data_IF_112900917510
#
_entry.id   IF_112900917510
#
_cell.length_a   1.000
_cell.length_b   1.000
_cell.length_c   1.000
_cell.angle_alpha   90.00
_cell.angle_beta   90.00
_cell.angle_gamma   90.00
#
_symmetry.space_group_name_H-M   'P 1'
#
loop_
_entity.id
_entity.type
_entity.pdbx_description
1 polymer ?
#
# COMPACT_ATOMS: atom_id res chain seq x y z
N UNK A 1 -32.00 -53.97 -58.03
CA UNK A 1 -30.58 -54.33 -57.76
C UNK A 1 -29.82 -52.31 -57.80
N UNK A 2 -29.73 -51.79 -56.73
CA UNK A 2 -29.10 -50.59 -57.15
C UNK A 2 -27.44 -51.03 -56.85
N UNK A 3 -27.01 -50.21 -57.10
CA UNK A 3 -25.18 -50.44 -57.55
C UNK A 3 -24.30 -50.27 -56.85
N UNK A 4 -24.20 -50.92 -56.05
CA UNK A 4 -23.21 -50.54 -54.54
C UNK A 4 -21.89 -49.68 -54.99
N UNK A 5 -21.73 -49.90 -56.46
CA UNK A 5 -19.81 -49.49 -56.65
C UNK A 5 -20.29 -47.40 -56.44
N UNK A 6 -21.17 -47.09 -57.19
CA UNK A 6 -21.65 -45.33 -57.35
C UNK A 6 -21.52 -44.98 -55.46
N UNK A 7 -22.23 -46.04 -55.00
CA UNK A 7 -22.26 -45.14 -53.23
C UNK A 7 -21.09 -45.20 -52.69
N UNK A 8 -19.87 -46.30 -52.90
CA UNK A 8 -18.81 -46.36 -52.67
C UNK A 8 -17.93 -44.88 -52.94
N UNK A 9 -17.91 -44.66 -54.41
CA UNK A 9 -17.36 -43.43 -55.27
C UNK A 9 -17.51 -41.97 -54.38
N UNK A 10 -19.15 -41.92 -54.29
CA UNK A 10 -20.11 -40.92 -53.38
C UNK A 10 -19.68 -40.32 -52.18
N UNK A 11 -19.50 -41.53 -51.34
CA UNK A 11 -19.00 -41.87 -49.72
C UNK A 11 -17.31 -41.00 -49.96
N UNK A 12 -16.31 -42.21 -50.58
CA UNK A 12 -14.98 -41.39 -50.61
C UNK A 12 -15.43 -39.79 -51.10
N UNK A 13 -15.51 -39.31 -52.52
CA UNK A 13 -15.95 -38.30 -52.48
C UNK A 13 -16.26 -37.04 -51.60
N UNK A 14 -17.49 -37.84 -50.87
CA UNK A 14 -17.66 -36.61 -49.30
C UNK A 14 -16.83 -36.64 -48.32
N UNK A 15 -16.15 -37.89 -47.08
CA UNK A 15 -14.81 -37.97 -47.07
C UNK A 15 -13.77 -37.05 -47.28
N UNK A 16 -13.11 -37.20 -49.06
CA UNK A 16 -11.87 -36.59 -49.04
C UNK A 16 -12.73 -34.88 -49.15
N UNK A 17 -13.64 -34.81 -49.16
CA UNK A 17 -14.26 -33.02 -49.24
C UNK A 17 -13.93 -32.73 -47.60
N UNK A 18 -14.53 -33.60 -46.82
CA UNK A 18 -14.88 -32.92 -45.34
C UNK A 18 -13.35 -32.59 -44.97
N UNK A 19 -12.23 -33.61 -45.21
CA UNK A 19 -11.05 -34.08 -44.83
C UNK A 19 -10.49 -32.43 -45.15
N UNK A 20 -11.02 -32.00 -46.66
CA UNK A 20 -9.68 -31.28 -47.07
C UNK A 20 -10.16 -29.48 -46.91
N UNK A 21 -11.81 -29.46 -46.02
CA UNK A 21 -12.29 -28.72 -45.91
C UNK A 21 -11.76 -28.27 -44.36
N UNK A 22 -11.69 -29.29 -43.67
CA UNK A 22 -11.01 -29.37 -42.00
C UNK A 22 -9.54 -29.03 -42.21
N UNK A 23 -8.58 -29.50 -43.43
CA UNK A 23 -7.48 -29.05 -43.50
C UNK A 23 -7.34 -27.95 -43.70
N UNK A 24 -7.63 -26.95 -44.47
CA UNK A 24 -7.98 -25.74 -45.20
C UNK A 24 -8.46 -24.72 -43.84
N UNK A 25 -9.49 -24.93 -43.11
CA UNK A 25 -9.65 -24.66 -42.16
C UNK A 25 -8.54 -24.08 -41.00
N UNK A 26 -7.91 -25.51 -41.03
CA UNK A 26 -7.16 -25.40 -39.85
C UNK A 26 -5.20 -24.91 -40.44
N UNK A 27 -5.03 -25.05 -41.57
CA UNK A 27 -4.38 -23.97 -42.42
C UNK A 27 -4.20 -22.40 -42.01
N UNK A 28 -5.14 -22.17 -41.83
CA UNK A 28 -5.96 -20.86 -42.01
C UNK A 28 -5.97 -20.19 -40.55
N UNK A 29 -5.59 -21.12 -39.50
CA UNK A 29 -5.04 -20.80 -38.14
C UNK A 29 -4.20 -20.79 -38.00
N UNK A 30 -3.01 -21.62 -38.61
CA UNK A 30 -1.52 -21.57 -38.48
C UNK A 30 -1.30 -19.74 -38.22
N UNK A 31 -1.12 -19.47 -39.40
CA UNK A 31 -0.92 -17.60 -38.94
C UNK A 31 -1.29 -17.21 -38.15
N UNK A 32 -2.19 -17.37 -37.30
CA UNK A 32 -2.87 -16.87 -36.33
C UNK A 32 -2.31 -17.10 -35.01
N UNK A 33 -1.66 -18.51 -35.16
CA UNK A 33 -0.45 -18.89 -33.98
C UNK A 33 0.91 -18.02 -34.33
N UNK A 34 1.23 -17.87 -34.79
CA UNK A 34 1.97 -17.07 -35.30
C UNK A 34 2.01 -15.60 -34.83
N UNK A 35 1.10 -14.96 -35.03
CA UNK A 35 0.35 -13.71 -34.21
C UNK A 35 0.63 -13.76 -32.58
N UNK A 36 0.79 -14.52 -32.13
CA UNK A 36 1.08 -14.33 -30.73
C UNK A 36 2.44 -13.21 -30.48
N UNK A 37 2.18 -11.83 -30.31
CA UNK A 37 3.31 -11.02 -29.71
C UNK A 37 3.70 -10.25 -31.32
N UNK A 38 2.52 -8.98 -31.04
CA UNK A 38 3.14 -7.87 -31.83
C UNK A 38 4.56 -7.48 -32.33
N UNK A 39 4.54 -7.19 -33.25
CA UNK A 39 5.81 -6.80 -33.78
C UNK A 39 6.67 -5.35 -33.15
N UNK A 40 6.15 -4.82 -32.05
CA UNK A 40 6.50 -3.95 -31.55
C UNK A 40 7.20 -4.14 -29.72
N UNK A 41 6.85 -5.47 -29.29
CA UNK A 41 6.94 -5.72 -27.51
C UNK A 41 8.76 -5.17 -27.78
N UNK A 42 9.32 -4.05 -27.34
CA UNK A 42 10.34 -3.36 -26.86
C UNK A 42 11.00 -4.58 -25.86
N UNK A 43 12.50 -4.46 -25.50
CA UNK A 43 12.92 -4.88 -24.63
C UNK A 43 12.94 -3.87 -22.92
N UNK A 44 12.32 -2.96 -23.57
CA UNK A 44 11.68 -1.62 -22.57
C UNK A 44 10.36 -2.38 -21.91
N UNK A 45 9.40 -2.95 -22.53
CA UNK A 45 8.26 -3.41 -22.44
C UNK A 45 8.38 -4.60 -20.90
N UNK A 46 9.23 -5.54 -21.59
CA UNK A 46 9.88 -6.38 -20.61
C UNK A 46 10.63 -6.08 -19.43
N UNK A 47 10.91 -4.88 -19.48
CA UNK A 47 12.23 -4.60 -18.42
C UNK A 47 11.33 -3.47 -17.55
N UNK A 48 9.91 -2.65 -17.96
CA UNK A 48 8.96 -2.03 -16.77
C UNK A 48 8.41 -3.00 -16.29
N UNK A 49 7.73 -3.70 -17.57
CA UNK A 49 6.86 -4.76 -16.43
C UNK A 49 7.55 -5.69 -15.82
N UNK A 50 8.67 -6.40 -15.81
CA UNK A 50 9.23 -7.32 -14.60
C UNK A 50 9.79 -6.46 -13.62
N UNK A 51 10.13 -5.34 -13.38
CA UNK A 51 10.42 -4.18 -12.92
C UNK A 51 9.50 -4.00 -11.99
N UNK A 52 8.34 -3.55 -12.42
CA UNK A 52 6.67 -3.13 -11.61
C UNK A 52 6.70 -4.42 -11.34
N UNK A 53 6.58 -5.61 -11.41
CA UNK A 53 6.20 -6.37 -10.61
C UNK A 53 6.79 -7.05 -9.57
N UNK A 54 8.61 -6.79 -10.05
CA UNK A 54 9.27 -7.08 -9.01
C UNK A 54 8.79 -6.24 -7.83
N UNK A 55 8.57 -4.96 -7.59
CA UNK A 55 8.53 -4.18 -6.56
C UNK A 55 7.08 -4.38 -6.32
N UNK A 56 6.12 -4.86 -6.73
CA UNK A 56 4.79 -5.00 -6.28
C UNK A 56 4.33 -6.18 -5.46
N UNK A 57 4.68 -7.43 -5.91
CA UNK A 57 4.28 -8.51 -6.04
C UNK A 57 5.63 -9.19 -5.00
N UNK A 58 6.91 -8.85 -4.95
CA UNK A 58 7.63 -9.70 -4.52
C UNK A 58 8.41 -9.07 -3.49
N UNK A 59 8.22 -9.69 -2.15
CA UNK A 59 8.78 -8.84 0.08
C UNK A 59 10.41 -8.35 -0.64
N UNK A 60 10.89 -9.34 -1.61
CA UNK A 60 12.67 -8.92 -1.73
C UNK A 60 13.29 -9.76 -0.69
N UNK A 61 14.24 -9.95 -1.13
CA UNK A 61 15.64 -11.27 -0.56
C UNK A 61 16.68 -10.46 -0.20
N UNK A 62 17.44 -10.86 0.86
CA UNK A 62 18.57 -10.60 1.51
C UNK A 62 19.57 -11.75 1.74
N UNK A 63 20.90 -12.38 1.70
CA UNK A 63 21.14 -13.54 2.27
C UNK A 63 23.12 -12.97 2.48
N UNK A 64 23.54 -13.81 3.24
CA UNK A 64 24.64 -13.60 3.47
C UNK A 64 25.42 -15.51 4.13
N UNK A 65 26.44 -15.29 4.12
CA UNK A 65 27.33 -17.12 4.47
C UNK A 65 26.21 -17.56 5.68
N UNK A 66 25.52 -16.88 6.61
CA UNK A 66 24.99 -17.07 7.87
C UNK A 66 23.65 -16.93 8.10
N UNK A 67 22.98 -16.08 6.95
CA UNK A 67 21.28 -16.14 7.16
C UNK A 67 20.84 -15.19 6.11
N UNK A 68 19.45 -15.29 6.10
CA UNK A 68 18.78 -14.36 4.79
C UNK A 68 17.52 -14.73 5.62
N UNK A 69 16.71 -13.24 4.89
CA UNK A 69 15.27 -12.98 5.10
C UNK A 69 15.01 -12.19 4.05
N UNK A 70 13.63 -11.78 3.96
CA UNK A 70 12.74 -10.63 3.29
C UNK A 70 12.97 -9.62 3.72
N UNK A 71 13.71 -9.67 4.97
CA UNK A 71 14.05 -7.87 5.41
C UNK A 71 14.87 -7.25 4.79
N UNK A 72 14.98 -7.00 3.75
CA UNK A 72 15.94 -6.36 2.91
C UNK A 72 16.41 -5.33 2.75
N UNK A 73 15.71 -4.41 4.12
CA UNK A 73 15.73 -3.26 4.07
C UNK A 73 16.38 -3.01 4.99
N UNK A 74 16.65 -3.73 5.66
CA UNK A 74 17.68 -3.70 7.24
C UNK A 74 19.20 -4.08 7.06
N UNK A 75 18.97 -4.73 5.57
CA UNK A 75 20.30 -5.55 5.36
C UNK A 75 20.66 -5.01 3.46
N UNK A 76 20.63 -3.52 2.93
CA UNK A 76 20.64 -3.84 1.62
C UNK A 76 21.87 -3.85 1.44
N UNK A 77 23.03 -3.48 1.92
CA UNK A 77 24.45 -4.22 1.50
C UNK A 77 24.51 -5.90 0.81
N UNK A 78 23.53 -6.47 1.28
CA UNK A 78 23.43 -7.78 0.69
C UNK A 78 21.89 -8.14 0.16
N UNK A 79 21.07 -7.15 -0.35
CA UNK A 79 20.14 -7.35 -0.95
C UNK A 79 19.94 -7.97 -2.24
N UNK A 80 19.66 -8.92 -2.25
CA UNK A 80 19.59 -10.09 -3.79
C UNK A 80 18.47 -9.58 -4.75
N UNK A 81 17.38 -9.08 -4.32
CA UNK A 81 16.02 -9.12 -4.79
C UNK A 81 15.59 -7.57 -3.66
N UNK A 82 14.96 -6.79 -4.49
CA UNK A 82 14.48 -5.60 -3.82
C UNK A 82 12.36 -5.35 -4.45
N UNK A 83 12.03 -6.16 -3.29
CA UNK A 83 10.31 -6.45 -3.72
C UNK A 83 10.08 -4.94 -2.90
N UNK A 84 9.05 -4.35 -2.94
CA UNK A 84 8.34 -3.57 -2.15
C UNK A 84 7.29 -4.09 -1.07
N UNK A 85 6.90 -5.60 -1.26
CA UNK A 85 5.86 -5.61 -0.63
C UNK A 85 5.31 -6.02 1.05
N UNK A 86 4.77 -6.14 1.06
CA UNK A 86 4.51 -6.33 2.86
C UNK A 86 4.83 -7.86 3.15
N UNK A 87 5.46 -8.42 4.25
CA UNK A 87 5.68 -9.45 4.53
C UNK A 87 4.98 -10.32 5.13
N UNK A 88 4.64 -11.41 4.57
CA UNK A 88 3.21 -12.02 5.43
C UNK A 88 3.90 -13.44 6.35
N UNK A 89 5.34 -14.14 5.96
CA UNK A 89 6.40 -14.61 6.67
C UNK A 89 7.55 -14.24 6.26
N UNK A 90 8.35 -14.14 7.19
CA UNK A 90 9.79 -13.68 7.01
C UNK A 90 10.94 -14.92 6.65
N UNK A 91 10.66 -15.76 6.57
CA UNK A 91 11.48 -17.67 5.86
C UNK A 91 10.65 -17.05 4.61
N UNK A 92 9.48 -17.08 4.24
CA UNK A 92 9.21 -17.40 2.40
C UNK A 92 9.43 -16.00 1.89
N UNK A 93 9.57 -16.39 0.52
CA UNK A 93 9.45 -14.68 -0.02
C UNK A 93 8.12 -14.58 -1.21
N UNK A 94 7.42 -15.51 -0.54
CA UNK A 94 5.55 -15.66 -1.12
C UNK A 94 5.51 -14.55 0.23
N UNK A 95 4.25 -13.76 -0.30
CA UNK A 95 3.42 -13.28 0.12
C UNK A 95 2.12 -13.41 -0.62
N UNK A 96 1.05 -13.26 0.74
CA UNK A 96 -0.47 -13.22 0.13
C UNK A 96 -1.28 -11.96 -0.43
N UNK A 97 -0.26 -11.05 0.40
CA UNK A 97 -0.99 -9.37 0.04
C UNK A 97 -0.37 -8.86 -1.29
N UNK A 98 -0.12 -9.12 -2.49
CA UNK A 98 0.66 -8.51 -3.18
C UNK A 98 -0.23 -7.08 -3.81
N UNK A 99 0.56 -6.36 -4.00
CA UNK A 99 -0.01 -4.52 -4.43
C UNK A 99 0.17 -3.69 -2.81
N UNK A 100 0.21 -4.50 -1.83
CA UNK A 100 0.40 -3.91 -0.48
C UNK A 100 1.80 -3.82 -0.22
N UNK A 101 2.35 -2.57 -0.45
CA UNK A 101 3.62 -1.82 0.18
C UNK A 101 4.10 -1.50 1.67
N UNK A 102 5.33 -2.53 1.73
CA UNK A 102 6.06 -1.39 3.22
C UNK A 102 6.55 -0.42 3.22
N UNK A 103 6.25 0.34 4.25
CA UNK A 103 7.09 1.89 4.38
C UNK A 103 8.50 1.74 4.56
N UNK A 104 8.63 0.57 4.93
CA UNK A 104 10.14 0.51 5.53
C UNK A 104 11.20 0.64 4.21
N UNK A 105 10.13 -0.96 3.19
CA UNK A 105 10.81 -0.95 2.07
C UNK A 105 11.26 -0.19 0.71
N UNK A 106 9.83 0.78 0.86
CA UNK A 106 9.73 1.71 0.30
C UNK A 106 10.68 3.16 0.20
N UNK A 107 11.05 3.59 1.62
CA UNK A 107 11.56 4.16 2.10
C UNK A 107 13.56 3.80 1.72
N UNK A 108 13.61 2.38 2.09
CA UNK A 108 14.95 2.09 1.85
C UNK A 108 15.60 2.29 -0.06
N UNK A 109 14.40 1.59 -0.31
CA UNK A 109 14.55 1.66 -2.27
C UNK A 109 15.63 2.88 -2.51
N UNK A 110 14.84 4.28 -1.93
CA UNK A 110 14.54 5.56 -2.01
C UNK A 110 16.19 6.11 -1.28
N UNK A 111 17.02 5.20 -1.08
CA UNK A 111 18.37 5.24 -0.54
C UNK A 111 19.60 4.16 -0.64
N UNK A 112 18.73 3.48 -1.86
CA UNK A 112 19.70 2.53 -2.31
C UNK A 112 20.48 3.52 -3.44
N UNK A 113 21.81 3.49 -3.92
CA UNK A 113 22.58 4.08 -4.66
C UNK A 113 22.26 2.74 -6.32
N UNK A 114 22.04 3.62 -7.59
CA UNK A 114 21.77 3.77 -8.85
C UNK A 114 22.31 2.34 -9.38
N UNK A 115 23.70 2.28 -9.04
CA UNK A 115 24.61 0.94 -9.56
C UNK A 115 23.91 -0.07 -8.91
N UNK A 116 23.44 -0.54 -7.52
CA UNK A 116 23.14 -1.17 -6.71
C UNK A 116 21.59 -1.61 -7.40
N UNK A 117 21.06 -0.48 -7.69
CA UNK A 117 19.60 -0.61 -8.57
C UNK A 117 19.48 -1.21 -9.92
N UNK A 118 20.25 -0.46 -10.36
CA UNK A 118 20.29 -0.96 -12.07
C UNK A 118 20.96 -2.49 -11.86
N UNK A 119 21.68 -3.37 -10.86
CA UNK A 119 22.01 -4.33 -11.00
C UNK A 119 20.87 -5.57 -10.51
N UNK A 120 20.46 -5.17 -9.15
CA UNK A 120 19.59 -5.92 -8.90
C UNK A 120 18.04 -5.80 -9.84
N UNK A 121 17.33 -4.67 -9.86
CA UNK A 121 16.51 -4.47 -10.68
C UNK A 121 16.89 -5.19 -12.00
N UNK A 122 17.71 -5.84 -12.60
CA UNK A 122 17.93 -5.41 -13.84
C UNK A 122 18.20 -4.63 -14.82
N UNK A 123 18.22 -3.28 -14.92
CA UNK A 123 17.69 -2.19 -15.49
C UNK A 123 18.74 -2.42 -16.76
N UNK A 124 19.44 -2.99 -17.57
CA UNK A 124 20.33 -3.04 -18.20
C UNK A 124 20.14 -4.02 -19.50
N UNK A 125 21.34 -4.06 -20.38
CA UNK A 125 20.91 -5.00 -21.44
C UNK A 125 22.30 -5.23 -21.76
N UNK A 126 22.54 -6.28 -22.39
CA UNK A 126 24.56 -6.58 -23.00
C UNK A 126 23.49 -6.91 -24.25
N UNK A 127 24.26 -6.01 -25.28
CA UNK A 127 24.11 -6.43 -26.74
C UNK A 127 25.74 -6.90 -27.17
N UNK A 128 25.93 -7.48 -27.90
CA UNK A 128 27.80 -7.82 -28.63
C UNK A 128 28.54 -8.35 -27.20
N UNK A 129 28.30 -8.24 -25.94
CA UNK A 129 29.38 -8.17 -25.25
C UNK A 129 29.62 -6.76 -24.26
N UNK A 130 28.37 -5.81 -24.97
CA UNK A 130 28.72 -4.32 -24.35
C UNK A 130 27.51 -3.91 -23.66
N UNK A 131 27.63 -3.97 -22.24
CA UNK A 131 26.42 -3.64 -20.86
C UNK A 131 26.25 -2.12 -21.67
N UNK A 132 25.14 -1.91 -21.23
CA UNK A 132 24.52 -0.06 -21.60
C UNK A 132 22.92 -0.73 -20.45
N UNK A 133 23.30 0.57 -19.70
CA UNK A 133 22.03 0.66 -18.46
C UNK A 133 20.69 1.55 -19.26
N UNK A 134 19.61 0.95 -18.84
CA UNK A 134 18.40 1.64 -19.38
C UNK A 134 18.56 3.07 -18.29
N UNK A 135 17.71 4.38 -18.92
CA UNK A 135 17.31 4.94 -18.07
C UNK A 135 15.64 4.67 -17.26
N UNK A 136 15.76 5.28 -16.09
CA UNK A 136 14.26 4.86 -15.61
C UNK A 136 14.29 6.10 -14.46
N UNK A 137 12.60 5.76 -14.62
CA UNK A 137 11.94 6.63 -13.44
C UNK A 137 11.14 5.81 -12.64
N UNK A 138 11.40 5.85 -11.46
CA UNK A 138 10.49 4.99 -10.42
C UNK A 138 10.04 5.85 -9.74
N UNK A 139 8.45 5.08 -9.62
CA UNK A 139 7.84 6.81 -8.45
C UNK A 139 6.41 6.45 -7.89
N UNK A 140 6.11 6.58 -6.78
CA UNK A 140 4.39 6.71 -6.09
C UNK A 140 4.12 8.06 -5.83
N UNK A 141 2.49 7.74 -7.07
CA UNK A 141 2.22 9.01 -6.87
C UNK A 141 0.44 8.84 -6.40
N UNK A 142 0.15 10.11 -5.82
CA UNK A 142 -1.02 9.88 -5.40
C UNK A 142 -1.35 11.63 -5.25
N UNK A 143 -3.08 11.38 -6.05
CA UNK A 143 -3.75 12.89 -6.29
C UNK A 143 -3.09 13.79 -7.40
N UNK A 144 -2.46 12.94 -8.21
CA UNK A 144 -1.15 13.57 -9.37
C UNK A 144 0.19 14.39 -9.54
N UNK A 145 0.38 13.81 -7.79
CA UNK A 145 1.25 14.29 -6.89
C UNK A 145 1.94 13.29 -6.50
N UNK A 146 3.84 13.25 -6.30
CA UNK A 146 4.62 12.53 -5.77
C UNK A 146 3.87 11.85 -4.27
N UNK A 147 3.41 10.80 -3.88
CA UNK A 147 3.63 10.63 -2.17
C UNK A 147 4.90 10.93 -1.32
N UNK A 148 4.55 11.48 -0.37
CA UNK A 148 5.52 11.49 0.60
C UNK A 148 5.77 10.79 1.95
N UNK A 149 6.72 10.04 1.95
CA UNK A 149 7.09 8.82 2.70
C UNK A 149 8.11 9.07 3.53
N UNK A 150 8.03 9.43 5.26
CA UNK A 150 9.22 10.02 5.75
C UNK A 150 9.93 11.51 5.32
N UNK A 151 9.22 12.65 4.74
CA UNK A 151 9.12 13.65 4.48
C UNK A 151 9.96 13.51 3.43
N UNK A 152 10.13 12.26 2.41
CA UNK A 152 10.71 12.38 1.11
C UNK A 152 10.12 12.35 0.41
N UNK A 153 9.79 12.60 -1.20
CA UNK A 153 8.81 12.26 -2.30
C UNK A 153 9.55 10.94 -2.78
N UNK A 154 8.20 10.04 -3.04
CA UNK A 154 8.84 8.65 -3.56
C UNK A 154 9.07 8.52 -4.87
N UNK A 155 10.23 9.37 -5.65
CA UNK A 155 10.61 9.09 -6.86
C UNK A 155 12.22 8.84 -6.86
N UNK A 156 12.12 7.64 -7.77
CA UNK A 156 13.55 7.38 -7.74
C UNK A 156 13.82 7.72 -9.87
N UNK A 157 15.23 8.22 -10.00
CA UNK A 157 15.91 7.72 -11.54
C UNK A 157 15.76 9.34 -12.15
N UNK A 158 15.38 9.38 -12.94
CA UNK A 158 15.50 10.51 -14.19
C UNK A 158 14.18 10.77 -14.90
N UNK A 159 13.69 11.84 -15.09
CA UNK A 159 12.93 12.48 -15.89
C UNK A 159 12.88 11.85 -17.69
N UNK A 160 12.27 11.01 -18.06
CA UNK A 160 12.35 10.40 -19.03
C UNK A 160 12.32 11.57 -20.44
N UNK A 161 13.50 11.60 -20.67
CA UNK A 161 13.40 12.49 -22.25
C UNK A 161 12.62 11.75 -23.25
N UNK A 162 11.66 13.36 -24.19
CA UNK A 162 10.86 13.24 -24.58
C UNK A 162 11.21 12.65 -26.59
N UNK A 163 12.58 12.68 -26.41
CA UNK A 163 13.08 11.94 -28.15
C UNK A 163 13.84 10.51 -28.14
N UNK A 164 13.30 10.13 -26.65
CA UNK A 164 13.58 8.30 -26.76
C UNK A 164 12.26 7.54 -27.16
N UNK A 165 12.76 6.24 -27.08
CA UNK A 165 11.61 5.21 -27.13
C UNK A 165 11.53 4.83 -25.17
N UNK A 166 10.62 4.68 -24.98
CA UNK A 166 9.89 4.80 -23.49
C UNK A 166 9.42 3.59 -23.51
N UNK A 167 8.95 3.00 -22.19
CA UNK A 167 7.74 2.07 -21.92
C UNK A 167 7.70 2.35 -20.77
N UNK A 168 6.32 2.51 -20.15
CA UNK A 168 5.76 2.53 -19.01
C UNK A 168 4.44 1.62 -18.51
N UNK A 169 4.70 1.15 -17.54
CA UNK A 169 3.94 0.10 -16.57
C UNK A 169 3.60 1.10 -15.43
N UNK A 170 2.43 1.02 -15.00
CA UNK A 170 1.62 1.74 -13.57
C UNK A 170 0.56 0.41 -12.94
N UNK A 171 0.74 0.51 -11.65
CA UNK A 171 0.31 -0.42 -11.00
C UNK A 171 -0.58 0.35 -9.78
N UNK A 172 -2.01 -0.09 -9.30
CA UNK A 172 -2.56 0.47 -8.23
C UNK A 172 -2.24 0.07 -6.90
N UNK A 173 -1.62 0.53 -5.87
CA UNK A 173 -0.99 -0.37 -5.07
C UNK A 173 -1.80 0.52 -3.89
N UNK A 174 -1.51 -0.16 -2.57
CA UNK A 174 -1.77 0.43 -0.99
C UNK A 174 -0.33 0.20 -0.74
N UNK A 175 -0.31 1.54 0.05
CA UNK A 175 1.14 1.65 0.50
C UNK A 175 0.95 2.28 1.99
N UNK A 176 1.79 1.48 2.68
CA UNK A 176 2.21 2.06 4.23
C UNK A 176 2.63 3.57 4.28
N UNK A 177 1.52 4.45 4.96
CA UNK A 177 2.26 5.59 5.04
C UNK A 177 2.14 6.17 6.60
N UNK A 178 1.66 4.93 7.45
CA UNK A 178 1.89 5.08 9.01
C UNK A 178 1.30 4.29 9.58
N UNK A 179 0.97 4.47 11.26
CA UNK A 179 0.18 3.85 11.71
C UNK A 179 -1.04 4.55 12.47
N UNK A 180 -2.05 4.14 12.82
CA UNK A 180 -3.37 4.38 13.62
C UNK A 180 -3.72 3.67 14.66
N UNK A 181 -3.70 4.18 16.19
CA UNK A 181 -4.43 3.26 16.63
C UNK A 181 -5.97 3.33 16.93
N UNK A 182 -6.47 2.46 16.34
CA UNK A 182 -8.10 2.24 15.87
C UNK A 182 -8.93 1.29 16.99
N UNK A 183 -9.60 2.39 17.68
CA UNK A 183 -10.51 2.05 18.65
C UNK A 183 -11.97 2.36 18.82
N UNK A 184 -13.08 1.08 18.90
CA UNK A 184 -14.63 0.74 19.27
C UNK A 184 -14.43 1.92 20.03
N UNK A 185 -15.64 3.08 20.14
CA UNK A 185 -16.41 3.71 21.15
C UNK A 185 -16.84 2.87 22.56
N UNK A 186 -17.22 1.39 22.16
CA UNK A 186 -17.51 0.59 23.14
C UNK A 186 -16.40 -0.03 23.92
N UNK A 187 -15.68 -0.29 23.30
CA UNK A 187 -14.15 -0.80 23.94
C UNK A 187 -13.18 -0.23 24.87
N UNK A 188 -13.45 1.67 24.54
CA UNK A 188 -12.95 2.96 25.34
C UNK A 188 -13.68 2.85 26.77
N UNK A 189 -12.66 2.69 27.97
CA UNK A 189 -13.51 3.24 28.97
C UNK A 189 -13.60 4.99 29.66
N UNK A 190 -14.83 4.51 30.05
CA UNK A 190 -15.09 5.81 30.75
C UNK A 190 -13.54 6.32 32.16
N UNK A 191 -13.52 7.75 31.97
CA UNK A 191 -12.91 8.11 32.88
C UNK A 191 -13.11 7.57 33.73
N UNK A 192 -12.51 7.37 35.05
CA UNK A 192 -13.38 7.02 36.31
C UNK A 192 -12.86 8.53 37.46
N UNK A 193 -12.09 9.22 36.52
CA UNK A 193 -11.58 10.65 37.35
C UNK A 193 -12.58 11.55 36.97
N UNK A 194 -13.44 11.03 36.59
CA UNK A 194 -14.84 12.37 36.30
C UNK A 194 -15.83 11.81 36.27
N UNK A 195 -16.78 12.70 36.43
CA UNK A 195 -18.40 12.35 36.77
C UNK A 195 -19.06 12.09 35.63
N UNK A 196 -18.68 12.33 34.30
CA UNK A 196 -19.19 12.29 32.84
C UNK A 196 -19.30 10.97 32.55
N UNK A 197 -20.06 10.66 31.72
CA UNK A 197 -19.76 9.28 30.45
C UNK A 197 -19.69 9.63 29.66
N UNK A 198 -19.24 10.68 29.12
CA UNK A 198 -18.81 11.77 27.81
C UNK A 198 -17.25 11.46 27.76
N UNK A 199 -16.75 11.06 28.79
CA UNK A 199 -14.97 11.53 28.98
C UNK A 199 -14.35 9.65 28.92
N UNK A 200 -13.13 10.01 28.18
CA UNK A 200 -12.37 8.43 28.18
C UNK A 200 -11.47 8.52 28.15
N UNK A 201 -10.38 7.70 28.89
CA UNK A 201 -8.79 7.63 28.86
C UNK A 201 -8.29 6.65 28.27
N UNK A 202 -6.86 7.05 27.61
CA UNK A 202 -6.09 5.73 26.85
C UNK A 202 -4.67 5.84 27.84
N UNK A 203 -4.27 4.72 27.95
CA UNK A 203 -2.77 5.15 28.37
C UNK A 203 -1.40 5.02 27.17
N UNK A 204 -0.63 6.04 27.28
CA UNK A 204 0.06 5.96 26.20
C UNK A 204 1.60 5.72 26.60
N UNK A 205 2.23 4.53 26.71
CA UNK A 205 3.84 4.48 26.95
C UNK A 205 4.63 5.32 25.79
N UNK A 206 5.90 5.67 26.35
CA UNK A 206 6.18 6.71 25.79
C UNK A 206 7.87 5.99 26.06
N UNK A 207 8.82 6.42 25.37
CA UNK A 207 9.06 7.20 24.59
C UNK A 207 8.65 7.15 23.06
N UNK A 208 7.90 8.53 22.42
CA UNK A 208 7.04 8.18 20.70
C UNK A 208 7.88 9.20 20.32
N UNK A 209 8.77 9.42 19.35
CA UNK A 209 9.02 10.34 18.40
C UNK A 209 8.37 10.88 17.25
N UNK A 210 7.22 10.04 16.84
CA UNK A 210 6.36 10.55 15.74
C UNK A 210 4.83 10.73 16.20
N UNK A 211 4.85 11.37 15.02
CA UNK A 211 3.05 11.63 14.99
C UNK A 211 2.43 10.64 15.26
N UNK A 212 1.60 10.59 16.97
CA UNK A 212 0.41 9.53 17.55
C UNK A 212 -1.08 9.92 16.65
N UNK A 213 -1.12 8.86 15.65
CA UNK A 213 -2.30 9.19 15.17
C UNK A 213 -3.31 8.66 16.37
N UNK A 214 -4.71 8.45 16.44
CA UNK A 214 -5.43 8.03 17.55
C UNK A 214 -6.93 7.94 16.53
N UNK A 215 -7.88 7.11 16.67
CA UNK A 215 -8.79 7.06 15.69
C UNK A 215 -10.02 6.17 16.20
N UNK A 216 -11.05 6.70 16.39
CA UNK A 216 -12.36 6.25 17.42
C UNK A 216 -13.48 5.83 16.11
N UNK A 217 -14.16 5.51 15.93
CA UNK A 217 -15.20 4.46 15.57
C UNK A 217 -16.33 4.02 16.37
N UNK A 218 -17.36 4.06 15.94
CA UNK A 218 -18.72 3.23 16.70
C UNK A 218 -19.61 4.33 17.85
N UNK A 219 -19.40 5.31 17.28
CA UNK A 219 -19.81 6.59 18.32
C UNK A 219 -21.39 6.36 18.92
N UNK A 220 -21.19 6.20 20.09
CA UNK A 220 -22.81 6.32 20.84
C UNK A 220 -23.07 7.69 20.89
N UNK A 221 -23.99 8.45 19.77
CA UNK A 221 -24.39 9.60 20.41
C UNK A 221 -25.86 9.55 20.94
N UNK A 222 -25.87 10.16 21.84
CA UNK A 222 -26.92 10.34 23.13
C UNK A 222 -27.40 11.28 23.12
N UNK A 223 -27.12 12.78 22.78
CA UNK A 223 -27.55 14.06 22.48
C UNK A 223 -27.68 14.69 21.37
N UNK A 224 -28.28 15.96 21.41
CA UNK A 224 -28.76 16.69 20.03
C UNK A 224 -27.32 17.60 19.65
N UNK A 225 -26.45 18.12 20.27
CA UNK A 225 -25.22 18.55 19.78
C UNK A 225 -24.13 17.68 20.38
N UNK A 226 -23.92 16.83 19.28
CA UNK A 226 -22.46 15.76 19.95
C UNK A 226 -21.29 16.41 19.03
N UNK A 227 -20.25 16.80 19.73
CA UNK A 227 -19.23 17.89 19.53
C UNK A 227 -17.88 16.95 20.13
N UNK A 228 -16.64 17.06 19.70
CA UNK A 228 -15.66 16.93 20.76
C UNK A 228 -15.37 18.56 21.12
N UNK A 229 -14.28 18.39 22.65
CA UNK A 229 -14.27 19.81 23.72
C UNK A 229 -13.05 19.51 23.73
N UNK A 230 -12.20 18.60 24.08
CA UNK A 230 -10.58 19.17 24.37
C UNK A 230 -10.06 17.87 24.61
N UNK A 231 -8.67 17.85 24.88
CA UNK A 231 -7.79 16.62 24.90
C UNK A 231 -7.15 16.66 26.18
N UNK A 232 -6.96 16.24 27.08
CA UNK A 232 -5.64 16.75 28.33
C UNK A 232 -5.23 15.72 28.32
N UNK A 233 -3.60 16.08 28.69
CA UNK A 233 -2.64 14.79 28.97
C UNK A 233 -2.13 14.90 30.54
N UNK A 234 -2.37 13.77 31.27
CA UNK A 234 -1.83 13.92 32.80
C UNK A 234 -2.81 15.07 33.59
N UNK A 235 -3.89 14.88 32.61
CA UNK A 235 -4.60 16.40 33.30
C UNK A 235 -4.59 17.74 33.38
N UNK A 236 -3.25 17.84 32.11
CA UNK A 236 -2.89 19.28 31.15
C UNK A 236 -3.56 19.15 29.92
N UNK A 237 -4.39 20.24 29.72
CA UNK A 237 -5.17 20.93 28.61
C UNK A 237 -4.24 20.85 27.28
N UNK A 238 -4.14 20.22 26.34
CA UNK A 238 -3.14 20.33 24.96
C UNK A 238 -4.28 21.41 24.14
N UNK A 239 -3.40 22.21 23.12
CA UNK A 239 -3.73 23.01 22.94
C UNK A 239 -4.08 22.56 20.85
N UNK A 240 -5.22 22.60 20.75
CA UNK A 240 -5.08 22.94 19.42
C UNK A 240 -4.49 23.54 18.19
N UNK A 241 -3.72 22.87 17.30
CA UNK A 241 -3.00 23.75 15.83
C UNK A 241 -1.69 23.25 16.71
N UNK A 242 -1.41 23.00 18.14
CA UNK A 242 0.51 23.18 18.16
C UNK A 242 0.59 22.09 19.11
N UNK A 243 -0.29 21.29 19.53
CA UNK A 243 0.00 20.13 19.91
C UNK A 243 -0.98 19.05 19.71
N UNK A 244 -2.30 19.20 19.09
CA UNK A 244 -2.32 18.32 18.48
C UNK A 244 -3.46 18.83 17.47
N UNK A 245 -3.76 18.01 16.04
CA UNK A 245 -4.93 18.31 15.19
C UNK A 245 -6.11 17.30 15.40
N UNK A 246 -7.13 17.75 15.09
CA UNK A 246 -8.48 16.49 14.78
C UNK A 246 -9.56 17.03 13.86
N UNK A 247 -9.76 15.43 13.40
CA UNK A 247 -10.62 15.55 12.01
C UNK A 247 -12.06 14.37 12.57
N UNK A 248 -12.53 14.62 11.45
CA UNK A 248 -13.79 13.90 11.44
C UNK A 248 -13.70 13.38 9.68
N UNK A 249 -13.79 12.03 9.63
CA UNK A 249 -14.43 11.17 8.62
C UNK A 249 -15.71 10.92 8.20
N UNK A 250 -15.83 11.04 7.23
CA UNK A 250 -17.71 10.70 6.91
C UNK A 250 -17.42 9.31 6.18
N UNK A 251 -19.09 8.82 6.36
CA UNK A 251 -18.95 7.86 5.44
C UNK A 251 -18.33 7.14 4.46
N UNK A 252 -17.78 8.39 3.55
CA UNK A 252 -17.70 8.51 2.67
C UNK A 252 -15.90 8.94 2.17
N UNK A 253 -15.42 8.98 3.16
CA UNK A 253 -14.57 8.99 3.72
C UNK A 253 -13.54 10.32 3.90
N UNK A 254 -14.48 11.11 4.06
CA UNK A 254 -14.23 12.75 3.63
C UNK A 254 -13.83 13.42 4.82
N UNK A 255 -12.21 13.71 4.93
CA UNK A 255 -11.71 14.43 5.96
C UNK A 255 -12.57 15.68 6.12
N UNK A 256 -12.39 15.97 6.94
CA UNK A 256 -12.85 17.49 7.63
C UNK A 256 -12.09 17.84 8.88
N UNK A 257 -11.63 19.12 8.89
CA UNK A 257 -10.97 19.23 10.63
C UNK A 257 -12.33 19.14 11.68
N UNK A 258 -12.23 18.87 12.68
CA UNK A 258 -13.03 18.78 13.40
C UNK A 258 -12.88 19.83 14.75
N UNK A 259 -13.19 21.22 15.19
CA UNK A 259 -13.14 22.19 15.82
C UNK A 259 -14.05 21.60 17.00
N UNK A 260 -13.80 22.72 17.51
CA UNK A 260 -14.60 22.75 19.05
C UNK A 260 -16.49 23.14 18.72
N UNK A 261 -16.64 23.23 17.62
CA UNK A 261 -18.23 23.83 17.04
C UNK A 261 -18.59 22.61 15.86
N UNK A 262 -17.95 21.69 15.95
CA UNK A 262 -18.14 20.83 14.70
C UNK A 262 -18.61 19.97 15.57
N UNK A 263 -20.06 19.83 14.58
CA UNK A 263 -20.84 18.51 14.87
C UNK A 263 -20.40 17.27 14.25
N UNK A 264 -20.73 16.23 14.81
CA UNK A 264 -20.12 14.98 14.95
C UNK A 264 -21.74 14.01 14.64
N UNK A 265 -21.47 13.17 13.49
CA UNK A 265 -22.44 12.06 13.53
C UNK A 265 -22.35 10.47 13.86
N UNK A 266 -23.55 9.43 14.22
CA UNK A 266 -23.05 8.43 14.43
C UNK A 266 -22.09 7.42 13.84
N UNK A 267 -22.39 7.62 12.14
CA UNK A 267 -21.44 7.34 10.82
C UNK A 267 -20.02 8.08 11.12
N UNK A 268 -19.71 9.33 11.58
CA UNK A 268 -18.59 9.71 11.39
C UNK A 268 -17.61 8.85 12.48
N UNK A 269 -16.15 9.04 12.21
CA UNK A 269 -14.96 8.44 12.54
C UNK A 269 -14.29 9.64 13.06
N UNK A 270 -13.78 9.62 13.97
CA UNK A 270 -12.93 11.08 14.86
C UNK A 270 -11.15 10.71 14.84
N UNK A 271 -10.65 11.58 14.24
CA UNK A 271 -9.62 10.96 14.00
C UNK A 271 -8.39 11.77 15.02
N UNK A 272 -7.75 11.90 16.01
CA UNK A 272 -6.64 13.06 16.59
C UNK A 272 -5.25 12.34 15.98
N UNK A 273 -4.45 13.66 16.10
CA UNK A 273 -2.84 13.56 15.72
C UNK A 273 -2.37 14.25 16.72
N UNK A 274 -1.62 13.79 17.78
CA UNK A 274 -0.72 14.78 18.43
C UNK A 274 0.69 14.58 18.37
N UNK A 275 1.10 16.25 18.20
CA UNK A 275 2.55 16.27 17.00
C UNK A 275 3.76 15.25 18.53
N UNK A 276 4.68 15.76 17.44
CA UNK A 276 5.80 14.59 17.73
C UNK A 276 6.45 15.31 18.99
N UNK A 277 6.85 15.06 20.11
CA UNK A 277 7.31 15.46 21.18
C UNK A 277 6.61 15.73 22.42
N UNK A 278 5.42 15.86 22.68
CA UNK A 278 4.10 15.33 23.91
C UNK A 278 4.85 14.10 24.69
N UNK A 279 5.42 13.07 24.02
CA UNK A 279 5.86 12.00 24.80
C UNK A 279 7.36 11.70 24.41
N UNK A 280 8.20 12.78 25.55
CA UNK A 280 9.75 12.13 25.30
C UNK A 280 10.21 11.58 26.35
N UNK A 281 9.35 10.85 26.91
CA UNK A 281 9.77 10.33 28.71
C UNK A 281 9.70 9.00 28.46
N UNK A 282 10.35 8.06 28.95
CA UNK A 282 9.80 6.98 29.15
C UNK A 282 9.15 6.31 30.37
N UNK A 283 8.04 7.30 30.38
CA UNK A 283 6.81 7.09 31.12
C UNK A 283 5.51 6.95 30.84
N UNK A 284 4.23 6.40 31.32
CA UNK A 284 3.08 6.44 30.88
C UNK A 284 1.97 7.39 30.91
N UNK A 285 2.17 8.07 30.07
CA UNK A 285 0.88 8.92 29.93
C UNK A 285 -0.47 8.78 29.97
N UNK A 286 -1.23 9.42 30.07
CA UNK A 286 -2.76 9.35 30.64
C UNK A 286 -3.52 10.45 29.64
N UNK A 287 -4.02 10.22 28.30
CA UNK A 287 -4.26 10.84 27.26
C UNK A 287 -5.67 10.86 27.69
N UNK A 288 -6.60 11.79 28.22
CA UNK A 288 -8.36 11.91 28.30
C UNK A 288 -8.74 12.78 27.39
N UNK A 289 -9.71 12.02 26.67
CA UNK A 289 -10.71 12.80 25.61
C UNK A 289 -12.02 12.96 25.78
N UNK A 290 -12.01 14.17 25.81
CA UNK A 290 -13.72 14.62 26.21
C UNK A 290 -14.13 14.97 25.16
N UNK A 291 -15.95 14.71 25.24
CA UNK A 291 -16.61 14.38 24.32
C UNK A 291 -18.19 15.07 24.44
N UNK A 292 -18.71 15.34 24.11
CA UNK A 292 -20.11 15.91 24.29
C UNK A 292 -21.00 15.08 23.74
N UNK A 293 -22.18 15.10 24.22
CA UNK A 293 -23.56 14.14 23.80
C UNK A 293 -22.96 12.69 23.06
N UNK A 294 -21.64 11.80 23.32
CA UNK A 294 -21.19 10.99 23.22
C UNK A 294 -20.84 10.48 24.09
N UNK A 295 -21.37 8.85 25.00
CA UNK A 295 -20.97 8.36 25.80
C UNK A 295 -20.51 6.66 25.56
N UNK A 296 -19.54 6.72 26.92
CA UNK A 296 -18.69 5.37 26.49
C UNK A 296 -19.26 4.60 28.11
N UNK A 297 -19.68 3.61 27.60
CA UNK A 297 -19.92 2.17 28.47
C UNK A 297 -18.88 0.98 29.11
N UNK A 298 -18.06 1.18 29.00
CA UNK A 298 -16.88 0.28 29.49
C UNK A 298 -16.42 0.79 31.05
N UNK A 299 -16.75 0.82 32.23
CA UNK A 299 -16.04 0.70 33.43
C UNK A 299 -14.54 0.74 33.29
N UNK A 300 -13.77 1.85 33.99
CA UNK A 300 -12.30 1.60 34.02
C UNK A 300 -12.34 1.01 35.87
N UNK A 301 -11.43 0.30 36.07
CA UNK A 301 -9.85 -0.25 35.19
C UNK A 301 -10.75 -1.88 34.78
N UNK A 302 -10.38 -2.03 33.60
CA UNK A 302 -8.52 -1.92 32.58
C UNK A 302 -8.59 -0.50 31.77
N UNK A 303 -8.12 0.30 32.11
CA UNK A 303 -7.72 1.30 31.03
C UNK A 303 -6.91 0.78 29.96
N UNK A 304 -7.63 0.89 28.69
CA UNK A 304 -6.78 0.62 27.54
C UNK A 304 -5.55 1.26 27.22
N UNK A 305 -4.34 1.03 26.24
CA UNK A 305 -3.48 1.02 26.12
C UNK A 305 -3.89 1.65 24.44
N UNK A 306 -3.01 2.58 23.99
CA UNK A 306 -2.36 3.24 22.89
C UNK A 306 -2.11 1.84 21.74
N UNK A 307 -1.31 1.04 22.40
CA UNK A 307 -0.16 0.01 21.54
C UNK A 307 -1.53 -1.38 21.38
N UNK A 308 -2.87 -1.23 22.12
CA UNK A 308 -3.35 -2.48 21.94
C UNK A 308 -4.68 -2.51 20.70
N UNK A 309 -4.43 -0.98 20.27
CA UNK A 309 -4.88 -0.64 18.97
C UNK A 309 -4.65 -0.03 17.54
N UNK A 310 -2.88 -0.55 17.72
CA UNK A 310 -2.06 0.13 16.48
C UNK A 310 -2.64 -1.18 15.85
N UNK A 311 -3.00 -0.21 14.42
CA UNK A 311 -3.15 -0.93 12.98
C UNK A 311 -2.06 0.37 12.23
N UNK A 312 -1.49 -0.84 10.90
CA UNK A 312 -0.89 0.20 9.60
C UNK A 312 -1.91 0.43 8.83
N UNK A 313 -1.91 2.06 8.16
CA UNK A 313 -2.32 2.89 7.66
C UNK A 313 -1.70 2.40 6.36
N UNK A 314 -2.89 2.56 5.50
CA UNK A 314 -2.42 2.26 4.18
C UNK A 314 -3.36 3.08 3.57
N UNK A 315 -2.52 3.56 2.35
CA UNK A 315 -3.21 4.59 1.32
C UNK A 315 -3.53 4.04 -0.08
N UNK A 316 -4.41 4.07 -1.11
CA UNK A 316 -4.28 4.04 -2.36
C UNK A 316 -3.25 5.12 -3.26
N UNK A 317 -2.32 4.67 -3.97
CA UNK A 317 -1.14 5.10 -5.21
C UNK A 317 -1.08 4.65 -5.71
N UNK A 318 -0.50 5.06 -6.66
CA UNK A 318 -0.08 4.61 -8.00
C UNK A 318 1.43 4.23 -8.40
N UNK A 319 2.13 3.00 -8.28
CA UNK A 319 3.62 2.72 -8.82
C UNK A 319 3.50 2.92 -10.08
N UNK A 320 4.18 3.69 -10.51
CA UNK A 320 5.13 4.18 -12.01
C UNK A 320 6.44 3.46 -12.31
N UNK A 321 6.60 2.63 -13.07
CA UNK A 321 7.77 2.51 -13.49
C UNK A 321 7.92 3.00 -15.30
N UNK A 322 9.06 3.73 -15.53
CA UNK A 322 9.23 4.24 -16.97
C UNK A 322 10.89 4.09 -16.90
N UNK A 323 10.66 3.23 -18.33
CA UNK A 323 12.17 2.68 -18.66
C UNK A 323 12.03 3.34 -19.91
N UNK A 324 13.32 4.24 -20.51
CA UNK A 324 13.73 4.53 -21.82
C UNK A 324 15.18 3.81 -22.24
N UNK A 325 15.57 4.08 -23.36
CA UNK A 325 16.83 3.94 -24.11
C UNK A 325 17.58 4.83 -25.34
#
# INVERSE_FOLDING_TARGET
MADDRGQIAVDFLLGISLFLIALIFTVQFIPGMFMAGSARESSLDYTAYRTATILVEDTGWWGNSTSSGTDWEEHPANAMRVGLAVDDDTSSRLTNTPNVLSMNKTVQLMQMNDEDLIEILGLYNNIDGTRFSYGYNISITKNNGPMVLDGRPVMLGETAPSDRETSKITRIVLVEAGTVANFDADDLPIDPYTASVEDTILNITGPLENTIAIQINGLNITGIDPSFKKLTLDGVNLNEGIDYTSYKVDINGTISTLTSTGKIIDTDIIRFYLEPGLLNHSQTYQLEINLKDITFTKIAPPFVDYRDGIEVYYEPAYLTVEVWQ
#
